data_IF_679645092153
#
_entry.id   IF_679645092153
#
_cell.length_a   1.000
_cell.length_b   1.000
_cell.length_c   1.000
_cell.angle_alpha   90.00
_cell.angle_beta   90.00
_cell.angle_gamma   90.00
#
_symmetry.space_group_name_H-M   'P 1'
#
loop_
_entity.id
_entity.type
_entity.pdbx_description
1 polymer ?
#
# COMPACT_ATOMS: atom_id res chain seq x y z
N UNK A 1 3.88 21.86 12.60
CA UNK A 1 2.77 22.21 11.26
C UNK A 1 2.44 21.43 10.38
N UNK A 2 0.81 20.79 10.78
CA UNK A 2 0.80 20.43 9.62
C UNK A 2 0.74 20.74 8.01
N UNK A 3 1.63 19.51 7.34
CA UNK A 3 1.85 20.08 5.81
C UNK A 3 0.53 20.18 5.12
N UNK A 4 0.19 21.38 4.58
CA UNK A 4 -1.20 21.37 3.77
C UNK A 4 -0.25 20.95 2.21
N UNK A 5 -1.30 19.67 1.74
CA UNK A 5 -1.04 19.12 0.73
C UNK A 5 -1.01 20.35 -0.62
N UNK A 6 -0.07 19.94 -1.49
CA UNK A 6 -0.25 20.98 -2.75
C UNK A 6 -1.56 20.70 -3.53
N UNK A 7 -2.05 19.21 -3.36
CA UNK A 7 -3.37 18.70 -4.10
C UNK A 7 -4.70 19.25 -3.35
N UNK A 8 -6.19 19.32 -4.07
CA UNK A 8 -6.74 19.00 -3.45
C UNK A 8 -7.88 17.93 -3.75
N UNK A 9 -8.33 17.00 -3.15
CA UNK A 9 -8.85 15.86 -3.37
C UNK A 9 -10.48 16.40 -4.35
N UNK A 10 -10.64 15.81 -5.44
CA UNK A 10 -11.76 16.15 -5.66
C UNK A 10 -13.17 15.36 -5.43
N UNK A 11 -13.91 16.26 -4.81
CA UNK A 11 -15.59 15.50 -4.52
C UNK A 11 -16.12 14.98 -4.89
N UNK A 12 -16.40 13.53 -4.92
CA UNK A 12 -17.53 13.10 -5.76
C UNK A 12 -18.91 13.65 -5.98
N UNK A 13 -19.83 13.93 -7.06
CA UNK A 13 -21.46 14.25 -7.48
C UNK A 13 -22.21 13.43 -5.91
N UNK A 14 -23.44 13.38 -6.38
CA UNK A 14 -24.75 12.62 -5.56
C UNK A 14 -24.19 11.23 -6.47
N UNK A 15 -23.93 10.62 -7.59
CA UNK A 15 -23.60 9.67 -7.72
C UNK A 15 -22.49 8.96 -7.25
N UNK A 16 -21.31 9.46 -6.77
CA UNK A 16 -20.29 9.08 -6.13
C UNK A 16 -19.46 9.22 -7.76
N UNK A 17 -19.68 9.89 -8.91
CA UNK A 17 -19.10 10.02 -9.86
C UNK A 17 -18.05 11.34 -9.56
N UNK A 18 -16.53 11.57 -10.26
CA UNK A 18 -15.69 12.18 -10.21
C UNK A 18 -15.34 12.76 -11.53
N UNK A 19 -15.64 13.78 -12.05
CA UNK A 19 -15.12 14.37 -12.97
C UNK A 19 -13.63 14.91 -12.79
N UNK A 20 -13.37 13.66 -14.11
CA UNK A 20 -12.15 14.05 -14.43
C UNK A 20 -11.63 14.62 -15.69
N UNK A 21 -10.45 15.50 -15.69
CA UNK A 21 -10.01 16.11 -16.88
C UNK A 21 -9.17 15.41 -17.87
N UNK A 22 -9.18 16.25 -19.57
CA UNK A 22 -8.74 15.27 -20.29
C UNK A 22 -6.73 14.92 -19.83
N UNK A 23 -6.65 16.01 -19.52
CA UNK A 23 -5.25 16.18 -18.70
C UNK A 23 -4.81 14.91 -17.84
N UNK A 24 -6.27 15.10 -16.57
CA UNK A 24 -5.82 13.97 -15.60
C UNK A 24 -6.05 12.67 -16.08
N UNK A 25 -6.98 12.39 -17.01
CA UNK A 25 -6.78 10.81 -17.33
C UNK A 25 -5.82 10.63 -18.42
N UNK A 26 -4.97 11.60 -18.89
CA UNK A 26 -3.93 11.50 -20.07
C UNK A 26 -2.63 10.95 -19.20
N UNK A 27 -2.54 11.73 -17.98
CA UNK A 27 -1.14 11.30 -16.89
C UNK A 27 -1.51 9.87 -16.67
N UNK A 28 -2.67 9.51 -16.08
CA UNK A 28 -3.34 8.48 -15.65
C UNK A 28 -2.76 7.18 -16.65
N UNK A 29 -3.20 7.71 -17.67
CA UNK A 29 -2.88 6.86 -19.17
C UNK A 29 -1.41 6.26 -19.21
N UNK A 30 -0.20 7.45 -18.76
CA UNK A 30 1.22 7.11 -19.13
C UNK A 30 1.61 6.52 -18.06
N UNK A 31 0.63 6.89 -16.87
CA UNK A 31 1.03 6.23 -15.28
C UNK A 31 1.10 4.56 -15.23
N UNK A 32 -0.13 4.44 -16.10
CA UNK A 32 -0.69 3.19 -16.41
C UNK A 32 0.73 1.82 -17.56
N UNK A 33 0.59 2.99 -18.42
CA UNK A 33 1.34 2.28 -19.53
C UNK A 33 2.54 1.62 -19.10
N UNK A 34 3.36 2.68 -18.30
CA UNK A 34 4.54 2.63 -18.14
C UNK A 34 4.76 1.84 -16.74
N UNK A 35 4.02 1.51 -16.05
CA UNK A 35 3.83 0.15 -15.02
C UNK A 35 3.86 -1.08 -15.34
N UNK A 36 2.61 -0.90 -16.48
CA UNK A 36 2.24 -2.52 -17.06
C UNK A 36 3.45 -2.80 -18.00
N UNK A 37 4.43 -2.30 -18.38
CA UNK A 37 5.72 -2.74 -18.96
C UNK A 37 6.35 -3.06 -18.00
N UNK A 38 6.61 -2.56 -16.90
CA UNK A 38 7.46 -3.84 -15.83
C UNK A 38 6.95 -4.31 -14.74
N UNK A 39 5.52 -4.64 -14.97
CA UNK A 39 5.40 -5.35 -13.86
C UNK A 39 5.49 -6.75 -14.43
N UNK A 40 5.07 -7.57 -15.54
CA UNK A 40 5.36 -8.82 -15.78
C UNK A 40 6.73 -9.50 -15.38
N UNK A 41 6.10 -10.28 -14.69
CA UNK A 41 7.22 -11.63 -14.41
C UNK A 41 7.75 -10.65 -13.11
N UNK A 42 7.42 -9.64 -12.76
CA UNK A 42 7.50 -8.75 -11.29
C UNK A 42 6.49 -8.70 -10.54
N UNK A 43 5.38 -8.66 -10.60
CA UNK A 43 4.22 -8.51 -9.68
C UNK A 43 3.81 -10.20 -9.41
N UNK A 44 3.23 -10.39 -8.51
CA UNK A 44 2.15 -11.31 -7.77
C UNK A 44 1.27 -11.93 -8.69
N UNK A 45 0.63 -13.51 -9.14
CA UNK A 45 -0.27 -13.20 -9.62
C UNK A 45 -1.51 -12.94 -9.29
N UNK A 46 -1.69 -12.90 -8.08
CA UNK A 46 -3.05 -12.13 -7.79
C UNK A 46 -3.12 -10.76 -7.75
N UNK A 47 -2.09 -10.33 -8.05
CA UNK A 47 -2.40 -8.75 -8.33
C UNK A 47 -2.79 -8.81 -10.02
N UNK A 48 -2.33 -9.32 -10.87
CA UNK A 48 -2.68 -9.29 -12.10
C UNK A 48 -4.30 -10.05 -12.29
N UNK A 49 -4.68 -11.11 -11.43
CA UNK A 49 -6.07 -11.51 -11.07
C UNK A 49 -6.82 -10.40 -10.76
N UNK A 50 -6.81 -9.64 -9.90
CA UNK A 50 -7.50 -8.58 -9.39
C UNK A 50 -7.51 -7.60 -10.41
N UNK A 51 -6.37 -7.23 -10.95
CA UNK A 51 -6.11 -5.87 -11.94
C UNK A 51 -6.94 -6.32 -13.16
N UNK A 52 -7.18 -7.55 -13.75
CA UNK A 52 -8.35 -8.12 -14.34
C UNK A 52 -9.89 -8.32 -14.20
N UNK A 53 -10.20 -8.34 -12.89
CA UNK A 53 -11.15 -8.76 -11.95
C UNK A 53 -11.80 -6.83 -12.12
N UNK A 54 -10.67 -6.30 -11.55
CA UNK A 54 -11.21 -4.79 -11.49
C UNK A 54 -11.80 -3.78 -13.37
N UNK A 55 -11.26 -4.52 -14.28
CA UNK A 55 -11.31 -3.95 -15.74
C UNK A 55 -10.44 -2.73 -15.81
N UNK A 56 -9.65 -2.34 -15.20
CA UNK A 56 -8.56 -0.88 -14.58
C UNK A 56 -7.61 -1.09 -16.43
N UNK A 57 -7.83 0.35 -17.09
CA UNK A 57 -7.33 0.50 -18.43
C UNK A 57 -6.44 1.82 -18.13
N UNK A 58 -5.87 1.89 -19.41
CA UNK A 58 -5.07 3.10 -19.37
C UNK A 58 -5.92 4.58 -20.30
N UNK A 59 -7.18 4.05 -20.97
CA UNK A 59 -7.81 4.75 -21.27
C UNK A 59 -8.62 6.41 -20.23
N UNK A 60 -8.55 6.10 -18.93
CA UNK A 60 -8.94 7.05 -17.97
C UNK A 60 -8.98 6.85 -16.43
N UNK A 61 -9.35 7.71 -15.80
CA UNK A 61 -8.74 6.97 -14.37
C UNK A 61 -10.50 6.56 -14.02
N UNK A 62 -10.08 5.49 -13.30
CA UNK A 62 -11.26 4.82 -12.80
C UNK A 62 -12.45 5.57 -12.02
N UNK A 63 -13.68 5.35 -11.74
CA UNK A 63 -14.47 5.80 -10.71
C UNK A 63 -14.98 4.58 -9.82
N UNK A 64 -14.44 5.31 -8.53
CA UNK A 64 -14.71 4.15 -7.21
C UNK A 64 -15.82 3.29 -7.40
N UNK A 65 -17.28 4.09 -7.36
CA UNK A 65 -18.30 2.95 -8.10
C UNK A 65 -18.06 1.92 -8.57
N UNK A 66 -17.29 1.40 -9.50
CA UNK A 66 -16.51 0.78 -10.52
C UNK A 66 -15.49 -0.47 -9.99
N UNK A 67 -14.98 0.28 -9.17
CA UNK A 67 -14.52 -0.67 -8.10
C UNK A 67 -14.62 -1.31 -7.06
N UNK A 68 -15.51 -0.42 -6.16
CA UNK A 68 -16.70 -0.98 -4.99
C UNK A 68 -17.30 -2.11 -5.53
N UNK A 69 -17.91 -2.19 -6.92
CA UNK A 69 -18.80 -3.22 -7.19
C UNK A 69 -18.09 -4.34 -7.24
N UNK A 70 -16.92 -4.58 -7.82
CA UNK A 70 -15.89 -5.70 -7.69
C UNK A 70 -15.91 -5.77 -6.27
N UNK A 71 -14.91 -4.80 -5.48
CA UNK A 71 -14.22 -5.30 -4.27
C UNK A 71 -15.37 -5.75 -2.91
N UNK A 72 -16.95 -5.53 -3.25
CA UNK A 72 -17.63 -6.10 -2.20
C UNK A 72 -17.86 -7.54 -2.48
N UNK A 73 -18.31 -7.74 -4.02
CA UNK A 73 -18.49 -9.08 -4.60
C UNK A 73 -17.58 -9.92 -4.14
N UNK A 74 -16.23 -9.56 -3.94
CA UNK A 74 -14.92 -10.46 -3.72
C UNK A 74 -14.42 -10.91 -2.73
N UNK A 75 -14.61 -9.65 -1.85
CA UNK A 75 -14.01 -9.50 -0.10
C UNK A 75 -15.35 -8.89 0.78
N UNK A 76 -15.97 -8.14 0.29
CA UNK A 76 -17.35 -6.83 1.04
C UNK A 76 -16.33 -6.07 1.58
N UNK A 77 -15.57 -5.61 0.73
CA UNK A 77 -13.97 -4.14 0.69
C UNK A 77 -15.02 -3.06 -0.49
N UNK A 78 -14.47 -2.26 -0.16
CA UNK A 78 -15.17 -0.91 -0.77
C UNK A 78 -13.85 -0.22 -0.54
N UNK A 79 -13.91 1.36 -1.98
CA UNK A 79 -13.30 2.27 -1.71
C UNK A 79 -14.30 3.41 -0.64
N UNK A 80 -13.38 4.45 0.10
CA UNK A 80 -13.88 5.98 0.56
C UNK A 80 -12.66 6.89 0.10
N UNK A 81 -13.76 7.85 -1.05
CA UNK A 81 -13.30 8.81 -1.16
C UNK A 81 -12.71 9.63 0.22
N UNK A 82 -11.31 10.28 0.22
CA UNK A 82 -10.55 10.62 1.30
C UNK A 82 -9.77 12.06 0.77
N UNK A 83 -9.94 13.30 1.54
CA UNK A 83 -8.99 14.34 1.49
C UNK A 83 -7.53 13.43 0.82
N UNK A 84 -6.81 14.73 0.80
CA UNK A 84 -5.35 14.13 0.59
C UNK A 84 -4.39 13.35 1.73
N UNK A 85 -4.64 14.06 2.30
CA UNK A 85 -4.31 13.47 4.30
C UNK A 85 -5.47 13.01 5.15
N UNK A 86 -5.63 12.06 6.16
CA UNK A 86 -6.66 11.95 6.81
C UNK A 86 -5.78 11.25 8.02
N UNK A 87 -6.56 11.42 8.82
CA UNK A 87 -5.77 10.87 10.54
C UNK A 87 -5.82 9.91 10.50
N UNK A 88 -4.90 9.57 11.25
CA UNK A 88 -4.14 7.94 11.69
C UNK A 88 -6.10 7.35 12.26
N UNK A 89 -6.72 8.05 13.29
CA UNK A 89 -8.03 7.13 13.84
C UNK A 89 -8.63 7.06 12.60
N UNK A 90 -8.68 8.10 11.72
CA UNK A 90 -9.96 7.92 10.79
C UNK A 90 -9.37 6.35 9.56
N UNK A 91 -8.28 6.75 9.52
CA UNK A 91 -7.56 5.55 8.38
C UNK A 91 -7.80 4.33 9.12
N UNK A 92 -7.63 3.86 10.49
CA UNK A 92 -7.69 2.59 10.90
C UNK A 92 -9.47 1.97 11.03
N UNK A 93 -10.71 3.31 11.22
CA UNK A 93 -11.76 2.95 11.36
C UNK A 93 -12.38 2.42 9.66
N UNK A 94 -12.01 3.22 8.95
CA UNK A 94 -12.18 3.35 7.54
C UNK A 94 -11.48 1.45 7.53
N UNK A 95 -10.58 1.12 7.68
CA UNK A 95 -9.74 -0.55 7.41
C UNK A 95 -10.52 -1.36 8.12
N UNK A 96 -10.63 -0.93 9.20
CA UNK A 96 -11.53 -2.22 9.99
C UNK A 96 -13.11 -2.36 9.83
N UNK A 97 -13.76 -1.29 8.86
CA UNK A 97 -14.73 -1.23 8.29
C UNK A 97 -14.57 -1.75 6.80
N UNK A 98 -13.83 -2.64 6.10
CA UNK A 98 -13.20 -2.73 5.07
C UNK A 98 -13.74 -1.72 3.84
N UNK A 99 -13.14 -0.33 4.71
CA UNK A 99 -13.26 0.69 3.74
C UNK A 99 -11.54 0.91 2.88
N UNK A 100 -11.38 0.88 2.09
CA UNK A 100 -10.06 1.49 1.88
C UNK A 100 -10.25 3.07 1.40
N UNK A 101 -9.16 3.75 2.18
CA UNK A 101 -9.39 4.92 1.41
C UNK A 101 -8.47 5.93 0.39
N UNK A 102 -9.03 6.27 -0.74
CA UNK A 102 -8.67 6.45 -2.04
C UNK A 102 -8.67 8.37 -1.81
N UNK A 103 -7.16 8.84 -1.95
CA UNK A 103 -7.48 10.27 -1.92
C UNK A 103 -7.72 10.58 -3.70
N UNK A 104 -8.87 11.48 -3.88
CA UNK A 104 -9.50 11.33 -5.14
C UNK A 104 -8.59 12.83 -5.56
N UNK A 105 -7.39 12.65 -5.68
CA UNK A 105 -6.69 13.52 -6.73
C UNK A 105 -5.27 12.83 -7.85
N UNK A 106 -5.08 13.21 -8.17
CA UNK A 106 -3.92 12.30 -9.07
C UNK A 106 -2.34 13.81 -9.62
N UNK A 107 -1.38 12.87 -8.94
CA UNK A 107 -0.11 13.56 -9.24
C UNK A 107 -0.17 14.42 -10.65
N UNK A 108 0.66 15.50 -10.49
CA UNK A 108 0.78 16.60 -11.53
C UNK A 108 1.96 15.93 -12.81
N UNK A 109 1.98 16.67 -13.97
CA UNK A 109 3.65 16.38 -14.80
C UNK A 109 4.57 16.73 -14.09
N UNK A 110 4.58 17.49 -13.21
CA UNK A 110 6.03 17.93 -12.80
C UNK A 110 6.77 16.54 -11.50
N UNK A 111 5.71 16.70 -10.82
CA UNK A 111 5.78 15.38 -9.84
C UNK A 111 5.35 13.87 -10.49
N UNK A 112 4.97 13.57 -11.66
CA UNK A 112 4.98 12.43 -12.90
C UNK A 112 5.70 11.34 -12.03
N UNK A 113 7.22 11.34 -11.60
CA UNK A 113 8.40 10.46 -12.19
C UNK A 113 8.01 10.24 -9.56
N UNK A 114 7.99 11.33 -9.14
CA UNK A 114 7.83 10.55 -8.06
C UNK A 114 6.96 11.74 -7.19
N UNK A 115 6.11 11.10 -6.34
CA UNK A 115 4.96 12.18 -5.37
C UNK A 115 5.24 11.27 -3.93
N UNK A 116 5.23 12.07 -2.73
CA UNK A 116 5.56 11.91 -1.59
C UNK A 116 4.32 11.38 -0.90
N UNK A 117 3.41 12.50 -1.07
CA UNK A 117 1.76 12.32 -0.99
C UNK A 117 1.49 10.80 -1.62
N UNK A 118 0.54 10.07 -1.54
CA UNK A 118 0.09 8.94 -2.07
C UNK A 118 -1.60 9.50 -3.15
N UNK A 119 -1.07 9.24 -3.83
CA UNK A 119 -2.77 9.79 -5.25
C UNK A 119 -3.05 8.72 -5.34
N UNK A 120 -4.61 9.21 -6.61
CA UNK A 120 -5.20 7.70 -6.76
C UNK A 120 -5.07 6.59 -7.79
N UNK A 121 -3.57 7.13 -8.24
CA UNK A 121 -2.61 6.29 -8.80
C UNK A 121 -2.15 4.60 -8.13
N UNK A 122 -1.24 5.68 -7.21
CA UNK A 122 -0.61 4.30 -6.02
C UNK A 122 -2.14 3.70 -5.30
N UNK A 123 -3.18 4.28 -5.20
CA UNK A 123 -3.76 3.87 -3.79
C UNK A 123 -5.03 3.03 -5.08
N UNK A 124 -5.05 2.85 -6.14
CA UNK A 124 -6.09 2.29 -7.12
C UNK A 124 -5.44 1.15 -7.90
N UNK A 125 -3.77 1.56 -8.65
CA UNK A 125 -3.05 0.87 -8.88
C UNK A 125 -2.24 0.05 -8.61
N UNK A 126 -1.82 0.32 -7.30
CA UNK A 126 -0.55 -0.16 -6.15
C UNK A 126 -1.92 -1.17 -4.82
N UNK A 127 -3.00 -0.82 -4.26
CA UNK A 127 -3.73 -1.89 -3.44
C UNK A 127 -5.08 -2.23 -4.03
N UNK A 128 -5.81 -1.80 -4.70
CA UNK A 128 -6.68 -2.23 -4.95
C UNK A 128 -7.32 -3.12 -5.68
N UNK A 129 -6.49 -3.86 -6.75
CA UNK A 129 -5.85 -5.27 -6.71
C UNK A 129 -6.27 -6.43 -6.32
N UNK A 130 -5.55 -5.63 -5.15
CA UNK A 130 -5.33 -7.40 -4.21
C UNK A 130 -6.13 -7.32 -3.12
N UNK A 131 -6.93 -6.11 -3.02
CA UNK A 131 -8.48 -6.35 -2.35
C UNK A 131 -9.22 -7.27 -2.35
N UNK A 132 -9.34 -7.64 -3.79
CA UNK A 132 -9.81 -8.74 -4.60
C UNK A 132 -9.40 -9.88 -3.61
N UNK A 133 -8.21 -10.25 -3.02
CA UNK A 133 -7.88 -11.34 -2.61
C UNK A 133 -8.30 -11.69 -1.20
N UNK A 134 -8.96 -12.86 -0.41
CA UNK A 134 -9.56 -13.19 0.80
C UNK A 134 -8.26 -12.69 1.82
N UNK A 135 -7.06 -13.27 1.59
CA UNK A 135 -5.95 -13.16 2.58
C UNK A 135 -5.25 -11.63 2.96
N UNK A 136 -5.19 -11.10 1.22
CA UNK A 136 -4.34 -9.64 1.48
C UNK A 136 -5.94 -8.97 2.34
N UNK A 137 -7.20 -8.91 1.88
CA UNK A 137 -8.44 -7.82 2.48
C UNK A 137 -8.78 -8.50 3.91
N UNK A 138 -8.41 -9.71 4.76
CA UNK A 138 -8.15 -10.15 5.63
C UNK A 138 -7.52 -9.39 6.62
N UNK A 139 -6.40 -9.47 6.30
CA UNK A 139 -4.95 -8.78 6.41
C UNK A 139 -5.28 -6.92 6.89
N UNK A 140 -5.69 -6.79 5.73
CA UNK A 140 -6.00 -5.22 6.00
C UNK A 140 -7.02 -5.18 7.25
N UNK A 141 -8.19 -5.60 6.85
CA UNK A 141 -9.50 -5.33 8.23
C UNK A 141 -8.56 -5.65 9.40
N UNK A 142 -7.96 -7.15 9.53
CA UNK A 142 -7.28 -7.24 11.01
C UNK A 142 -6.79 -5.84 11.52
N UNK A 143 -5.66 -5.74 10.13
CA UNK A 143 -4.98 -4.16 10.85
C UNK A 143 -5.84 -3.26 11.14
N UNK A 144 -6.83 -2.58 10.37
CA UNK A 144 -7.55 -1.80 10.79
C UNK A 144 -7.74 -1.70 12.43
N UNK A 145 -8.43 -2.73 12.69
CA UNK A 145 -9.43 -3.01 14.03
C UNK A 145 -7.97 -3.34 15.05
N UNK A 146 -7.05 -3.31 14.76
CA UNK A 146 -5.52 -3.50 16.01
C UNK A 146 -5.56 -1.93 16.27
N UNK A 147 -5.05 -1.10 14.96
CA UNK A 147 -5.20 0.40 14.86
C UNK A 147 -5.96 1.39 15.86
N UNK A 148 -7.29 0.60 15.39
CA UNK A 148 -8.62 1.34 16.45
C UNK A 148 -7.80 1.13 17.68
N UNK A 149 -7.91 0.27 18.36
CA UNK A 149 -7.78 -0.35 19.43
C UNK A 149 -6.29 0.09 20.44
N UNK A 150 -5.39 0.60 19.63
CA UNK A 150 -3.91 0.41 19.72
C UNK A 150 -3.67 1.98 20.27
N UNK A 151 -2.68 1.98 21.04
CA UNK A 151 -1.96 3.19 21.87
C UNK A 151 -1.27 3.84 20.29
N UNK A 152 -0.77 5.13 20.80
CA UNK A 152 0.20 6.05 19.75
C UNK A 152 1.08 5.30 19.62
N UNK A 153 2.16 4.96 20.85
CA UNK A 153 3.41 4.24 20.98
C UNK A 153 3.07 2.62 20.16
N UNK A 154 1.74 1.84 20.36
CA UNK A 154 1.72 0.53 19.53
C UNK A 154 1.74 1.06 17.83
N UNK A 155 0.45 2.11 17.68
CA UNK A 155 0.57 2.35 16.55
C UNK A 155 1.80 2.25 15.48
N UNK A 156 2.59 3.16 16.32
CA UNK A 156 4.32 3.31 15.35
C UNK A 156 4.59 1.55 15.29
N UNK A 157 4.27 0.57 15.71
CA UNK A 157 4.76 -0.65 15.48
C UNK A 157 4.11 -1.23 14.41
N UNK A 158 2.54 -1.32 14.80
CA UNK A 158 1.57 -1.62 13.54
C UNK A 158 2.22 -0.85 12.35
N UNK A 159 2.34 0.51 12.67
CA UNK A 159 3.01 1.09 10.96
C UNK A 159 4.27 0.24 10.48
N UNK A 160 4.74 -0.32 11.01
CA UNK A 160 6.09 -0.82 10.39
C UNK A 160 5.50 -2.89 9.52
N UNK A 161 4.91 -3.14 10.50
CA UNK A 161 3.74 -4.21 9.90
C UNK A 161 3.40 -4.17 8.45
N UNK A 162 2.12 -2.95 8.48
CA UNK A 162 2.02 -2.85 7.37
C UNK A 162 3.02 -2.10 6.38
N UNK A 163 3.92 -1.22 6.39
CA UNK A 163 4.90 -0.90 5.69
C UNK A 163 5.81 -2.09 5.37
N UNK A 164 6.29 -2.65 6.06
CA UNK A 164 6.80 -4.52 5.40
C UNK A 164 5.98 -5.49 4.30
N UNK A 165 4.52 -4.82 4.53
CA UNK A 165 3.94 -6.02 3.86
C UNK A 165 2.77 -5.40 3.22
N UNK A 166 1.85 -4.70 2.94
CA UNK A 166 1.07 -4.03 2.49
C UNK A 166 1.59 -3.09 1.22
N UNK A 167 2.80 -2.20 2.34
CA UNK A 167 3.12 -0.83 1.14
C UNK A 167 4.56 -1.64 0.44
N UNK A 168 5.36 -2.65 0.76
CA UNK A 168 6.87 -2.94 0.72
C UNK A 168 7.40 -4.39 1.09
N UNK A 169 6.03 -5.10 0.88
CA UNK A 169 6.21 -6.48 0.69
C UNK A 169 6.50 -7.51 -0.55
N UNK A 170 7.42 -8.54 0.03
CA UNK A 170 7.34 -9.32 -1.26
C UNK A 170 6.99 -10.74 -1.19
N UNK A 171 6.55 -11.63 -2.17
CA UNK A 171 6.14 -12.93 -2.07
C UNK A 171 6.85 -13.75 -2.75
N UNK A 172 6.88 -15.10 -2.36
CA UNK A 172 7.50 -16.34 -3.20
C UNK A 172 6.38 -16.93 -3.91
N UNK A 173 6.59 -17.37 -5.52
CA UNK A 173 5.28 -17.61 -6.18
C UNK A 173 6.24 -18.91 -6.88
N UNK A 174 6.05 -19.72 -6.93
CA UNK A 174 7.02 -21.04 -7.51
C UNK A 174 8.36 -21.06 -7.36
N UNK A 175 8.67 -20.66 -6.29
CA UNK A 175 10.37 -20.26 -5.97
C UNK A 175 11.03 -18.95 -6.32
N UNK A 176 10.02 -18.27 -7.03
CA UNK A 176 11.19 -16.63 -7.77
C UNK A 176 9.96 -15.66 -6.15
N UNK A 177 10.94 -15.01 -6.26
CA UNK A 177 10.33 -13.67 -5.62
C UNK A 177 9.73 -12.76 -6.84
N UNK A 178 8.01 -11.87 -6.23
CA UNK A 178 7.11 -11.34 -7.06
C UNK A 178 7.12 -10.34 -5.64
N UNK A 179 6.03 -9.49 -6.24
CA UNK A 179 6.03 -8.21 -5.25
C UNK A 179 4.23 -7.94 -5.13
N UNK A 180 4.05 -7.60 -3.66
CA UNK A 180 2.62 -7.63 -3.11
C UNK A 180 2.59 -6.04 -2.99
N UNK A 181 3.58 -5.47 -2.55
CA UNK A 181 3.49 -3.95 -1.88
C UNK A 181 3.18 -3.11 -3.02
N UNK A 182 2.17 -2.36 -2.14
CA UNK A 182 1.25 -1.30 -3.27
C UNK A 182 2.39 -0.15 -3.52
N UNK A 183 3.13 0.05 -2.80
CA UNK A 183 3.99 0.96 -2.94
C UNK A 183 5.09 0.77 -3.73
N UNK A 184 5.68 -0.39 -4.13
CA UNK A 184 6.73 -0.75 -5.31
C UNK A 184 5.48 -1.26 -6.68
N UNK A 185 4.49 -1.91 -6.33
CA UNK A 185 3.55 -1.99 -7.63
C UNK A 185 3.12 -0.61 -8.28
N UNK A 186 3.08 0.68 -7.92
CA UNK A 186 3.01 1.99 -8.25
C UNK A 186 4.23 3.00 -8.14
N UNK A 187 5.54 2.43 -7.95
CA UNK A 187 6.54 2.92 -8.27
C UNK A 187 7.66 2.22 -9.46
N UNK A 188 8.08 2.73 -10.28
CA UNK A 188 9.14 2.30 -11.26
C UNK A 188 10.37 2.01 -10.88
N UNK A 189 10.62 2.67 -9.94
CA UNK A 189 12.07 2.64 -9.60
C UNK A 189 11.89 1.47 -8.23
N UNK A 190 11.24 1.21 -7.28
CA UNK A 190 10.97 0.18 -6.64
C UNK A 190 10.53 -1.06 -7.53
N UNK A 191 9.69 -0.65 -8.09
CA UNK A 191 9.62 -2.48 -9.41
C UNK A 191 11.45 -2.92 -9.42
N UNK A 192 12.14 -2.17 -9.94
CA UNK A 192 12.85 -3.05 -10.57
C UNK A 192 13.65 -3.46 -9.56
N UNK A 193 14.22 -2.05 -8.79
CA UNK A 193 15.41 -2.43 -7.37
C UNK A 193 14.83 -3.13 -6.27
N UNK A 194 13.34 -3.66 -6.16
CA UNK A 194 13.27 -4.65 -4.62
C UNK A 194 13.57 -6.27 -5.10
N UNK A 195 13.56 -6.66 -6.50
CA UNK A 195 13.91 -7.68 -7.21
C UNK A 195 15.34 -7.61 -7.85
N UNK A 196 15.88 -6.97 -8.42
CA UNK A 196 16.71 -6.69 -8.99
C UNK A 196 18.53 -6.32 -8.07
N UNK A 197 17.94 -5.40 -7.16
CA UNK A 197 19.39 -4.86 -6.61
C UNK A 197 19.94 -5.84 -5.61
N UNK A 198 21.64 -5.71 -5.74
CA UNK A 198 22.33 -6.92 -5.33
C UNK A 198 22.64 -6.04 -3.67
N UNK A 199 22.32 -4.87 -3.61
CA UNK A 199 22.35 -4.36 -2.09
C UNK A 199 21.51 -4.53 -0.89
N UNK A 200 20.04 -4.76 -1.85
CA UNK A 200 19.09 -4.59 -0.84
C UNK A 200 18.71 -5.57 -0.48
N UNK A 201 18.36 -5.98 0.94
CA UNK A 201 18.02 -7.43 1.76
C UNK A 201 17.03 -7.65 1.70
N UNK A 202 17.27 -9.09 1.40
CA UNK A 202 15.60 -9.84 1.43
C UNK A 202 15.35 -11.21 2.42
N UNK A 203 14.59 -10.98 3.37
CA UNK A 203 14.23 -11.74 4.44
C UNK A 203 13.29 -12.43 4.44
N UNK A 204 12.99 -13.55 5.24
CA UNK A 204 11.15 -14.12 5.10
C UNK A 204 10.98 -13.70 6.38
N UNK A 205 9.48 -13.67 6.14
CA UNK A 205 8.28 -12.44 6.86
C UNK A 205 8.68 -13.14 8.11
N UNK A 206 9.17 -12.52 9.01
CA UNK A 206 8.88 -13.08 10.87
C UNK A 206 7.67 -11.53 11.19
N UNK A 207 6.75 -11.94 12.36
CA UNK A 207 5.93 -10.98 12.08
C UNK A 207 6.83 -9.60 13.56
N UNK A 208 7.73 -10.63 14.48
CA UNK A 208 8.09 -9.59 15.31
C UNK A 208 9.59 -8.97 14.47
N UNK A 209 10.19 -9.42 13.49
CA UNK A 209 11.24 -8.60 13.08
C UNK A 209 10.86 -7.30 12.21
N UNK A 210 10.25 -7.86 11.96
CA UNK A 210 9.13 -6.45 10.51
C UNK A 210 8.54 -5.16 12.14
N UNK A 211 8.19 -6.02 12.81
CA UNK A 211 7.65 -4.84 14.16
C UNK A 211 8.71 -4.08 14.99
N UNK A 212 10.09 -4.89 14.37
CA UNK A 212 11.12 -3.92 15.27
C UNK A 212 12.15 -3.26 14.69
N UNK A 213 12.05 -3.57 13.01
CA UNK A 213 12.92 -3.41 11.74
C UNK A 213 12.15 -1.81 11.85
N UNK A 214 13.30 -0.64 11.42
CA UNK A 214 13.18 0.70 11.12
C UNK A 214 13.30 0.75 9.90
N UNK A 215 12.42 2.03 9.21
CA UNK A 215 12.04 2.48 7.85
C UNK A 215 12.41 4.05 7.75
N UNK A 216 12.71 4.06 5.98
CA UNK A 216 12.29 5.57 5.63
C UNK A 216 11.37 6.02 4.99
N UNK A 217 10.49 6.67 4.81
CA UNK A 217 9.67 6.78 3.57
C UNK A 217 10.21 7.45 2.21
N UNK A 218 11.68 8.42 2.61
CA UNK A 218 11.97 8.94 1.19
C UNK A 218 13.74 8.67 0.87
N UNK A 219 13.24 6.99 1.33
CA UNK A 219 15.09 6.32 0.53
C UNK A 219 14.27 5.00 -0.39
N UNK A 220 15.07 4.70 -1.11
CA UNK A 220 14.85 3.15 -1.90
C UNK A 220 15.15 1.91 -0.54
N UNK A 221 14.09 1.58 -0.57
CA UNK A 221 13.95 0.26 1.03
C UNK A 221 15.47 -0.39 0.98
N UNK A 222 16.30 -0.53 1.88
CA UNK A 222 17.41 -1.27 1.72
C UNK A 222 17.03 -2.33 2.99
N UNK A 223 16.02 -3.11 2.92
CA UNK A 223 15.43 -4.30 3.50
C UNK A 223 13.66 -4.37 3.02
N UNK A 224 13.25 -5.70 2.45
CA UNK A 224 12.04 -5.97 2.09
C UNK A 224 11.98 -7.76 2.91
N UNK A 225 10.87 -7.33 3.24
CA UNK A 225 10.48 -8.61 3.78
C UNK A 225 9.59 -9.93 2.80
N UNK A 226 9.86 -10.79 2.76
CA UNK A 226 9.52 -12.02 1.78
C UNK A 226 8.24 -12.78 2.38
N UNK A 227 7.33 -12.54 1.98
CA UNK A 227 6.11 -13.51 2.41
C UNK A 227 6.50 -15.12 1.70
N UNK A 228 6.02 -16.10 2.48
CA UNK A 228 6.50 -17.50 1.96
C UNK A 228 5.21 -18.09 0.23
N UNK A 229 4.01 -17.32 1.18
CA UNK A 229 2.90 -17.65 0.60
C UNK A 229 1.62 -16.66 0.62
N UNK A 230 1.03 -16.21 -0.24
CA UNK A 230 -0.29 -15.28 0.19
C UNK A 230 -1.21 -16.06 1.28
N UNK A 231 -1.00 -17.03 2.02
CA UNK A 231 -1.92 -17.70 2.80
C UNK A 231 -1.19 -17.08 4.14
N UNK A 232 0.29 -16.82 3.72
CA UNK A 232 0.44 -16.25 5.22
C UNK A 232 -0.19 -14.88 5.57
N UNK A 233 -0.72 -13.94 5.26
CA UNK A 233 -1.77 -13.13 5.04
C UNK A 233 -2.69 -13.43 5.96
N UNK A 234 -3.32 -14.38 5.54
CA UNK A 234 -4.58 -14.85 6.18
C UNK A 234 -4.09 -15.99 7.62
N UNK A 235 -2.86 -16.22 7.66
CA UNK A 235 -2.80 -16.77 9.58
C UNK A 235 -2.30 -15.16 10.00
N UNK A 236 -1.62 -14.54 9.72
CA UNK A 236 -1.18 -13.57 10.41
C UNK A 236 -2.43 -12.34 10.65
N UNK A 237 -3.59 -12.33 10.06
CA UNK A 237 -4.71 -11.89 10.40
C UNK A 237 -5.51 -12.38 11.58
N UNK A 238 -5.37 -13.89 11.85
CA UNK A 238 -5.90 -14.84 12.82
C UNK A 238 -5.24 -14.87 14.17
N UNK A 239 -3.76 -14.24 14.11
CA UNK A 239 -2.65 -14.38 14.82
C UNK A 239 -3.16 -13.11 16.00
N UNK A 240 -2.94 -13.67 17.47
CA UNK A 240 -2.80 -12.02 18.55
C UNK A 240 -1.45 -11.56 18.28
N UNK A 241 -1.43 -10.67 17.27
CA UNK A 241 -0.38 -9.39 17.06
C UNK A 241 -0.02 -8.56 18.25
N UNK A 242 -1.15 -8.26 19.34
CA UNK A 242 -0.98 -7.25 20.29
C UNK A 242 0.06 -7.33 21.56
N UNK A 243 0.35 -8.95 21.47
CA UNK A 243 1.88 -10.12 22.28
C UNK A 243 2.95 -9.57 21.67
N UNK A 244 2.65 -9.55 20.28
CA UNK A 244 4.11 -9.88 19.80
C UNK A 244 4.25 -7.63 19.51
N UNK A 245 3.56 -7.26 19.39
CA UNK A 245 3.74 -5.62 19.65
C UNK A 245 4.60 -5.20 21.22
N UNK A 246 3.86 -5.93 22.12
CA UNK A 246 4.57 -5.46 23.29
C UNK A 246 6.26 -6.09 23.61
N UNK A 247 5.93 -7.07 23.10
CA UNK A 247 7.70 -7.74 22.90
C UNK A 247 8.52 -6.56 22.36
N UNK A 248 8.08 -6.31 21.34
CA UNK A 248 9.02 -5.74 20.24
C UNK A 248 9.39 -4.09 20.79
N UNK A 249 8.49 -3.70 21.57
CA UNK A 249 8.41 -2.75 22.76
C UNK A 249 9.72 -2.79 23.73
N UNK A 250 9.41 -4.44 24.37
CA UNK A 250 10.41 -4.49 25.35
C UNK A 250 12.30 -4.90 24.63
N UNK A 251 11.96 -5.47 23.54
CA UNK A 251 13.19 -6.13 22.88
C UNK A 251 14.26 -5.17 22.11
N UNK A 252 13.32 -3.45 21.72
CA UNK A 252 13.84 -2.11 21.19
C UNK A 252 13.70 -2.66 19.51
N UNK A 253 13.94 -1.39 18.90
CA UNK A 253 14.18 -1.49 17.40
C UNK A 253 15.65 -2.24 16.84
N UNK A 254 15.94 -2.68 15.78
CA UNK A 254 16.75 -3.21 15.42
C UNK A 254 17.61 -1.99 14.76
N UNK A 255 19.09 -1.86 14.67
CA UNK A 255 19.77 -0.82 14.40
C UNK A 255 19.67 -0.58 12.72
N UNK A 256 19.43 0.45 12.27
CA UNK A 256 18.49 1.26 10.82
C UNK A 256 20.05 0.36 9.96
N UNK A 257 19.63 0.16 8.94
CA UNK A 257 20.15 0.01 7.54
C UNK A 257 20.33 0.99 6.95
N UNK A 258 20.24 1.99 7.32
CA UNK A 258 20.30 3.81 6.23
C UNK A 258 20.71 5.02 7.62
N UNK A 259 21.77 6.20 6.73
CA UNK A 259 22.14 6.68 7.87
C UNK A 259 20.50 7.50 8.58
N UNK A 260 20.78 8.02 9.49
CA UNK A 260 19.52 8.78 10.48
C UNK A 260 19.69 10.19 9.87
N UNK A 261 18.44 10.83 9.55
CA UNK A 261 18.32 12.00 9.42
C UNK A 261 18.99 12.71 10.28
N UNK A 262 20.08 13.44 9.71
CA UNK A 262 20.55 14.76 11.02
C UNK A 262 19.57 15.61 11.55
N UNK A 263 19.66 15.85 12.90
CA UNK A 263 18.37 16.84 13.07
C UNK A 263 19.13 17.83 12.71
N UNK A 264 18.21 18.71 12.30
CA UNK A 264 18.30 20.00 11.52
C UNK A 264 18.26 20.97 12.90
N UNK A 265 19.32 21.39 13.06
CA UNK A 265 20.30 21.85 14.27
C UNK A 265 19.57 23.85 15.25
#
# INVERSE_FOLDING_TARGET
MSKQSKYNSKNPDINGMIQWSDEENAIWGELYQRQMALLPGRACKEYFDGLDMLGLSPQAIPQLPDIDRVLKASTGWQTAAVPALISFGEFFELLASKRFPVATFIRSREEFHYLQEPDIFHEVMGHCPLLTNPSFAAFTETYGKLGLNASKEERVFLARLYWFTVEFGLVKENGELRIVGGGILSSPKETCYALESDVAVRHPLQVLDALRTPYRIDILQPLYYVLENFSQLMEISRMDIMPLVKQAQQLGLFEPLFTPKQRAG
#
